data_IF_106106079630
#
_entry.id   IF_106106079630
#
_cell.length_a   1.000
_cell.length_b   1.000
_cell.length_c   1.000
_cell.angle_alpha   90.00
_cell.angle_beta   90.00
_cell.angle_gamma   90.00
#
_symmetry.space_group_name_H-M   'P 1'
#
loop_
_entity.id
_entity.type
_entity.pdbx_description
1 polymer ?
#
# COMPACT_ATOMS: atom_id res chain seq x y z
N UNK A 1 -6.85 26.10 -10.95
CA UNK A 1 -8.10 25.04 -10.95
C UNK A 1 -8.14 24.60 -9.34
N UNK A 2 -9.86 25.52 -9.54
CA UNK A 2 -10.59 24.94 -7.91
C UNK A 2 -10.70 23.64 -8.31
N UNK A 3 -10.66 23.39 -6.75
CA UNK A 3 -11.46 21.56 -6.57
C UNK A 3 -13.24 21.80 -6.86
N UNK A 4 -13.52 20.66 -7.27
CA UNK A 4 -15.00 21.20 -7.69
C UNK A 4 -15.38 20.09 -7.11
N UNK A 5 -15.40 19.73 -5.56
CA UNK A 5 -16.19 19.43 -4.54
C UNK A 5 -15.05 19.60 -3.73
N UNK A 6 -15.68 20.51 -2.44
CA UNK A 6 -15.04 20.63 -1.00
C UNK A 6 -15.69 19.38 -0.25
N UNK A 7 -15.05 18.38 -0.45
CA UNK A 7 -15.15 17.08 0.85
C UNK A 7 -15.09 17.59 1.74
N UNK A 8 -16.07 17.05 2.79
CA UNK A 8 -15.95 17.18 4.45
C UNK A 8 -14.46 16.57 4.77
N UNK A 9 -13.61 17.53 5.59
CA UNK A 9 -12.52 17.10 5.37
C UNK A 9 -12.16 15.38 6.44
N UNK A 10 -13.42 15.38 7.35
CA UNK A 10 -13.66 13.99 7.84
C UNK A 10 -13.60 13.01 6.79
N UNK A 11 -14.68 13.10 5.39
CA UNK A 11 -14.74 12.19 4.30
C UNK A 11 -13.66 11.74 3.37
N UNK A 12 -12.95 12.88 3.37
CA UNK A 12 -11.14 12.48 2.63
C UNK A 12 -10.29 11.51 3.67
N UNK A 13 -10.28 11.90 4.85
CA UNK A 13 -9.83 10.91 6.31
C UNK A 13 -9.95 9.47 5.92
N UNK A 14 -11.60 9.56 6.24
CA UNK A 14 -12.03 8.41 5.92
C UNK A 14 -11.71 7.20 5.11
N UNK A 15 -11.93 8.26 3.59
CA UNK A 15 -11.48 7.54 2.28
C UNK A 15 -9.98 7.20 2.05
N UNK A 16 -8.92 8.00 2.66
CA UNK A 16 -7.85 7.67 2.64
C UNK A 16 -7.75 6.34 3.46
N UNK A 17 -7.69 6.43 4.90
CA UNK A 17 -7.77 5.36 5.81
C UNK A 17 -8.49 3.93 4.77
N UNK A 18 -9.78 4.24 3.92
CA UNK A 18 -10.41 2.80 3.49
C UNK A 18 -9.62 2.10 2.77
N UNK A 19 -8.58 2.97 1.48
CA UNK A 19 -7.58 3.10 0.88
C UNK A 19 -6.52 2.06 1.26
N UNK A 20 -5.92 2.95 2.24
CA UNK A 20 -4.57 2.48 3.64
C UNK A 20 -4.86 0.73 3.33
N UNK A 21 -6.18 0.73 4.32
CA UNK A 21 -6.43 -0.73 4.25
C UNK A 21 -6.78 -2.23 3.55
N UNK A 22 -6.87 -1.57 2.48
CA UNK A 22 -7.04 -2.16 1.16
C UNK A 22 -5.38 -2.17 0.10
N UNK A 23 -5.01 -0.97 0.38
CA UNK A 23 -3.06 -1.82 0.05
C UNK A 23 -2.62 -2.19 0.93
N UNK A 24 -2.66 -2.72 2.41
CA UNK A 24 -2.26 -3.02 2.78
C UNK A 24 -2.73 -4.36 3.17
N UNK A 25 -3.94 -4.75 2.16
CA UNK A 25 -4.83 -6.13 3.00
C UNK A 25 -4.32 -7.27 1.84
N UNK A 26 -3.55 -6.75 0.35
CA UNK A 26 -3.13 -7.55 -0.76
C UNK A 26 -2.20 -8.16 -0.17
N UNK A 27 -0.62 -7.41 0.37
CA UNK A 27 0.65 -7.88 0.52
C UNK A 27 0.22 -8.65 1.96
N UNK A 28 -0.10 -8.64 3.03
CA UNK A 28 -0.66 -8.86 4.13
C UNK A 28 -1.13 -10.35 4.06
N UNK A 29 -2.01 -10.67 3.06
CA UNK A 29 -2.86 -11.65 2.94
C UNK A 29 -1.46 -12.80 2.38
N UNK A 30 -0.97 -12.50 0.91
CA UNK A 30 -0.41 -13.04 0.49
C UNK A 30 0.88 -13.65 1.91
N UNK A 31 1.17 -12.68 1.94
CA UNK A 31 2.56 -13.37 3.07
C UNK A 31 1.76 -13.79 4.38
N UNK A 32 0.84 -13.76 4.89
CA UNK A 32 -0.09 -14.82 5.77
C UNK A 32 -0.05 -16.33 5.11
N UNK A 33 -0.76 -16.19 3.95
CA UNK A 33 -1.00 -17.51 3.05
C UNK A 33 0.57 -18.28 3.32
N UNK A 34 1.45 -17.33 2.78
CA UNK A 34 3.33 -17.69 2.81
C UNK A 34 3.44 -18.54 3.52
N UNK A 35 3.15 -18.47 5.11
CA UNK A 35 3.55 -18.11 6.43
C UNK A 35 3.14 -19.64 7.07
N UNK A 36 1.63 -19.64 6.64
CA UNK A 36 0.74 -20.53 7.25
C UNK A 36 0.75 -21.88 6.23
N UNK A 37 1.51 -21.90 5.11
CA UNK A 37 1.60 -22.79 4.02
C UNK A 37 3.36 -23.62 4.70
N UNK A 38 4.01 -22.51 5.44
CA UNK A 38 5.02 -23.72 5.84
C UNK A 38 4.62 -24.25 7.42
N UNK A 39 4.64 -25.42 7.24
CA UNK A 39 4.57 -26.22 8.30
C UNK A 39 5.63 -26.13 9.29
N UNK A 40 4.82 -25.20 10.84
CA UNK A 40 5.17 -25.10 11.94
C UNK A 40 6.47 -24.44 12.09
N UNK A 41 6.97 -23.61 11.46
CA UNK A 41 7.91 -22.61 11.31
C UNK A 41 7.29 -20.72 11.59
N UNK A 42 7.02 -20.39 12.50
CA UNK A 42 6.95 -19.15 13.07
C UNK A 42 8.41 -18.72 13.44
N UNK A 43 8.95 -18.09 12.88
CA UNK A 43 9.95 -17.42 13.18
C UNK A 43 10.24 -15.80 13.35
N UNK A 44 10.57 -15.40 14.20
CA UNK A 44 10.62 -14.10 15.08
C UNK A 44 10.93 -13.11 14.03
N UNK A 45 11.97 -13.57 12.96
CA UNK A 45 12.06 -12.10 11.82
C UNK A 45 10.85 -12.12 10.88
N UNK A 46 10.17 -13.15 10.64
CA UNK A 46 8.83 -13.43 9.84
C UNK A 46 7.79 -12.03 10.17
N UNK A 47 7.82 -11.37 11.30
CA UNK A 47 7.08 -10.06 11.56
C UNK A 47 7.52 -9.09 11.17
N UNK A 48 9.32 -8.89 10.69
CA UNK A 48 9.06 -8.03 10.07
C UNK A 48 8.68 -7.92 8.52
N UNK A 49 8.28 -8.36 7.64
CA UNK A 49 7.57 -8.70 6.42
C UNK A 49 6.20 -8.57 6.95
N UNK A 50 5.95 -9.00 7.21
CA UNK A 50 4.20 -9.00 8.01
C UNK A 50 4.25 -7.28 8.60
N UNK A 51 4.92 -6.42 8.88
CA UNK A 51 4.15 -5.18 9.35
C UNK A 51 4.70 -4.20 7.94
N UNK A 52 6.23 -4.38 7.68
CA UNK A 52 6.88 -3.49 6.23
C UNK A 52 6.32 -3.44 5.61
N UNK A 53 6.19 -4.64 5.29
CA UNK A 53 5.29 -4.85 3.50
C UNK A 53 3.54 -3.80 3.39
N UNK A 54 3.24 -4.50 4.32
CA UNK A 54 1.95 -4.03 4.17
C UNK A 54 1.87 -2.74 4.48
N UNK A 55 2.30 -2.27 5.20
CA UNK A 55 2.86 -0.58 5.39
C UNK A 55 3.26 0.23 4.76
N UNK A 56 3.89 -0.69 3.46
CA UNK A 56 4.26 -0.09 2.22
C UNK A 56 3.13 0.18 1.49
N UNK A 57 2.33 -0.90 1.42
CA UNK A 57 1.27 -1.30 0.63
C UNK A 57 -0.03 -0.23 1.15
N UNK A 58 -0.04 0.05 2.37
CA UNK A 58 -0.91 1.48 3.22
C UNK A 58 -0.69 2.91 2.85
N UNK A 59 0.82 2.94 2.86
CA UNK A 59 1.16 4.03 1.75
C UNK A 59 0.95 4.09 0.83
N UNK A 60 0.97 3.05 -0.25
CA UNK A 60 0.55 3.18 -1.34
C UNK A 60 -0.89 3.75 -1.98
N UNK A 61 -1.43 2.74 -1.02
CA UNK A 61 -2.92 3.19 -0.99
C UNK A 61 -3.76 4.60 -0.88
N UNK A 62 -3.33 4.89 0.33
CA UNK A 62 -3.24 6.49 0.43
C UNK A 62 -2.89 7.52 -0.47
N UNK A 63 -1.51 7.14 -1.33
CA UNK A 63 -1.18 7.99 -1.95
C UNK A 63 -2.22 7.71 -3.38
N UNK A 64 -2.47 6.37 -3.82
CA UNK A 64 -3.40 6.45 -5.06
C UNK A 64 -5.22 7.03 -4.57
N UNK A 65 -5.46 6.87 -4.02
CA UNK A 65 -6.80 8.10 -3.35
C UNK A 65 -6.47 9.71 -3.28
N UNK A 66 -5.54 9.69 -2.89
CA UNK A 66 -5.13 11.39 -2.54
C UNK A 66 -4.64 11.63 -4.41
N UNK A 67 -3.82 11.00 -5.05
CA UNK A 67 -3.68 11.68 -6.67
C UNK A 67 -5.11 11.05 -7.30
N UNK A 68 -5.46 9.99 -6.95
CA UNK A 68 -6.22 9.77 -8.45
C UNK A 68 -8.17 9.61 -8.06
N UNK A 69 -8.08 10.51 -7.01
CA UNK A 69 -9.49 10.83 -6.94
C UNK A 69 -9.69 12.28 -6.18
N UNK A 70 -8.63 12.53 -5.12
CA UNK A 70 -8.58 13.85 -4.79
C UNK A 70 -7.72 14.91 -5.26
N UNK A 71 -6.67 14.95 -5.99
CA UNK A 71 -6.15 15.81 -6.69
C UNK A 71 -6.39 16.04 -8.20
N UNK A 72 -6.85 14.27 -8.98
CA UNK A 72 -7.12 14.94 -9.64
C UNK A 72 -8.33 14.01 -10.30
N UNK A 73 -9.75 14.56 -9.92
CA UNK A 73 -11.21 13.61 -9.74
C UNK A 73 -11.93 13.22 -11.09
N UNK A 74 -11.31 13.77 -12.28
CA UNK A 74 -12.03 13.79 -13.35
C UNK A 74 -11.02 13.98 -14.72
N UNK A 75 -11.51 13.13 -15.80
CA UNK A 75 -10.93 13.36 -17.45
C UNK A 75 -9.41 12.66 -17.25
N UNK A 76 -8.80 12.81 -18.29
CA UNK A 76 -7.67 12.28 -19.18
C UNK A 76 -6.69 12.00 -17.84
N UNK A 77 -6.56 13.54 -16.82
CA UNK A 77 -5.54 13.38 -15.83
C UNK A 77 -5.66 12.13 -14.63
N UNK A 78 -6.75 11.34 -14.54
CA UNK A 78 -7.35 10.74 -13.74
C UNK A 78 -6.75 9.05 -13.97
N UNK A 79 -6.76 9.53 -15.14
CA UNK A 79 -6.24 7.80 -15.90
C UNK A 79 -4.88 7.98 -15.46
N UNK A 80 -4.06 9.10 -16.08
CA UNK A 80 -2.64 9.20 -15.86
C UNK A 80 -2.55 8.79 -14.49
N UNK A 81 -2.94 9.86 -13.66
CA UNK A 81 -2.59 8.98 -11.76
C UNK A 81 -2.97 7.87 -11.79
N UNK A 82 -3.86 7.32 -12.01
CA UNK A 82 -4.14 5.72 -11.81
C UNK A 82 -3.06 4.93 -12.27
N UNK A 83 -2.50 5.47 -13.57
CA UNK A 83 -1.43 4.29 -14.14
C UNK A 83 0.00 4.43 -13.14
N UNK A 84 0.30 5.84 -13.03
CA UNK A 84 1.18 6.40 -12.35
C UNK A 84 1.38 5.28 -11.40
N UNK A 85 0.34 5.97 -10.28
CA UNK A 85 -0.20 5.26 -9.22
C UNK A 85 0.34 3.20 -8.88
N UNK A 86 0.03 2.95 -9.90
CA UNK A 86 -0.25 1.40 -10.01
C UNK A 86 1.33 0.99 -9.77
N UNK A 87 2.19 1.43 -10.72
CA UNK A 87 3.79 1.51 -10.70
C UNK A 87 4.84 1.98 -9.28
N UNK A 88 4.13 3.43 -8.56
CA UNK A 88 4.33 3.01 -7.54
C UNK A 88 3.75 2.55 -6.62
N UNK A 89 2.93 1.74 -6.33
CA UNK A 89 2.39 0.82 -5.70
C UNK A 89 3.29 -0.51 -5.79
N UNK A 90 3.63 -0.45 -6.76
CA UNK A 90 4.94 -1.98 -6.74
C UNK A 90 6.35 -1.68 -6.37
N UNK A 91 7.17 -0.16 -6.62
CA UNK A 91 7.90 0.34 -5.94
C UNK A 91 8.07 0.04 -4.30
N UNK A 92 6.87 0.99 -4.54
CA UNK A 92 6.81 1.24 -2.68
C UNK A 92 6.73 -0.67 -1.91
N UNK A 93 6.20 -1.26 -2.37
CA UNK A 93 5.92 -2.72 -2.04
C UNK A 93 7.70 -3.21 -2.16
N UNK A 94 8.53 -3.23 -3.62
CA UNK A 94 9.50 -3.28 -3.21
C UNK A 94 10.73 -2.81 -2.48
N UNK A 95 10.65 -1.36 -2.21
CA UNK A 95 11.57 -0.83 -1.31
C UNK A 95 11.32 -1.35 0.42
N UNK A 96 9.68 -1.67 0.77
CA UNK A 96 9.58 -2.03 1.63
C UNK A 96 9.89 -3.73 1.91
N UNK A 97 9.50 -4.71 1.03
CA UNK A 97 10.57 -5.64 0.83
C UNK A 97 11.52 -5.64 1.17
N UNK A 98 12.78 -4.95 0.15
CA UNK A 98 14.16 -4.87 0.48
C UNK A 98 14.63 -4.54 1.62
N UNK A 99 13.62 -3.46 2.29
CA UNK A 99 14.07 -2.56 3.76
C UNK A 99 13.66 -4.10 4.70
N UNK A 100 12.86 -4.67 4.68
CA UNK A 100 12.20 -5.78 5.43
C UNK A 100 13.23 -6.93 5.44
N UNK A 101 13.77 -7.39 4.35
CA UNK A 101 14.70 -8.66 4.40
C UNK A 101 15.78 -8.34 4.49
N UNK A 102 16.78 -6.73 4.31
CA UNK A 102 17.65 -6.24 4.71
C UNK A 102 18.03 -6.00 6.09
N UNK A 103 16.79 -5.71 6.70
CA UNK A 103 16.85 -5.74 8.52
C UNK A 103 16.86 -6.63 9.32
N UNK A 104 16.48 -7.97 8.55
CA UNK A 104 16.54 -9.37 8.97
C UNK A 104 17.74 -10.12 8.14
N UNK A 105 18.22 -9.60 7.57
CA UNK A 105 19.71 -10.91 7.05
C UNK A 105 19.03 -12.19 5.91
N UNK A 106 17.75 -12.31 5.83
CA UNK A 106 17.08 -13.04 5.21
C UNK A 106 16.98 -12.88 3.69
N UNK A 107 18.05 -12.69 2.60
CA UNK A 107 17.76 -12.99 1.00
C UNK A 107 17.94 -14.05 0.73
N UNK A 108 18.21 -15.47 1.03
CA UNK A 108 17.82 -16.41 0.33
C UNK A 108 16.80 -17.29 0.46
#
# INVERSE_FOLDING_TARGET
MKPSAEFPQKQVVKNAFLSALFGAAIPLIGLITMIISKEDQLELWMFFPLIIIPSGGAFGGVFFYLMGFYWFPSGNRQLIAIIFCTIFYFVALWISAVMAFAITGHWD
#
